data_IF_596904812528
#
_entry.id   IF_596904812528
#
_cell.length_a   1.000
_cell.length_b   1.000
_cell.length_c   1.000
_cell.angle_alpha   90.00
_cell.angle_beta   90.00
_cell.angle_gamma   90.00
#
_symmetry.space_group_name_H-M   'P 1'
#
loop_
_entity.id
_entity.type
_entity.pdbx_description
1 polymer ?
#
# COMPACT_ATOMS: atom_id res chain seq x y z
N UNK A 1 23.01 50.63 21.08
CA UNK A 1 22.73 50.31 19.45
C UNK A 1 21.85 48.90 19.99
N UNK A 2 20.63 48.81 20.18
CA UNK A 2 19.39 48.04 20.35
C UNK A 2 19.63 46.74 19.16
N UNK A 3 20.23 45.21 19.79
CA UNK A 3 20.29 44.33 18.68
C UNK A 3 18.52 44.39 18.68
N UNK A 4 18.07 43.83 17.17
CA UNK A 4 16.70 43.43 16.79
C UNK A 4 16.91 41.91 17.00
N UNK A 5 15.75 41.56 17.28
CA UNK A 5 15.22 40.22 17.48
C UNK A 5 16.42 39.46 16.42
N UNK A 6 17.25 38.16 16.87
CA UNK A 6 18.20 37.70 16.05
C UNK A 6 17.24 36.12 15.39
N UNK A 7 16.91 35.41 14.34
CA UNK A 7 16.34 34.74 14.06
C UNK A 7 17.33 33.11 14.98
N UNK A 8 16.60 32.03 14.84
CA UNK A 8 17.80 31.13 15.27
C UNK A 8 17.67 30.30 13.74
N UNK A 9 17.74 30.68 12.52
CA UNK A 9 18.20 30.23 11.26
C UNK A 9 19.27 31.16 11.10
N UNK A 10 19.66 32.59 11.70
CA UNK A 10 20.61 33.63 11.05
C UNK A 10 20.04 34.54 10.58
N UNK A 11 18.48 34.79 10.10
CA UNK A 11 17.71 35.76 9.63
C UNK A 11 17.79 36.96 9.93
N UNK A 12 18.73 37.97 9.02
CA UNK A 12 18.65 39.30 10.06
C UNK A 12 17.55 40.17 8.30
N UNK A 13 16.78 41.06 9.26
CA UNK A 13 16.23 42.15 8.89
C UNK A 13 16.56 43.20 8.40
N UNK A 14 16.82 43.57 7.50
CA UNK A 14 17.18 44.96 7.25
C UNK A 14 16.48 46.47 7.36
N UNK A 15 16.80 47.63 8.11
CA UNK A 15 16.17 48.79 8.80
C UNK A 15 15.14 48.57 6.94
N UNK A 16 13.60 48.34 7.01
CA UNK A 16 12.44 48.72 6.42
C UNK A 16 12.57 47.61 5.40
N UNK A 17 13.54 46.18 5.06
CA UNK A 17 13.29 45.70 4.22
C UNK A 17 13.81 43.90 4.28
N UNK A 18 13.30 43.40 4.01
CA UNK A 18 13.39 41.72 4.37
C UNK A 18 11.74 41.25 5.53
N UNK A 19 12.09 40.15 5.81
CA UNK A 19 11.27 39.36 6.38
C UNK A 19 11.70 39.53 8.12
N UNK A 20 10.85 39.45 8.82
CA UNK A 20 10.82 39.69 10.22
C UNK A 20 11.41 38.63 10.74
N UNK A 21 12.31 38.42 11.43
CA UNK A 21 12.80 37.29 12.16
C UNK A 21 12.22 36.36 12.89
N UNK A 22 11.51 36.45 13.79
CA UNK A 22 10.63 35.77 14.59
C UNK A 22 9.39 35.41 13.77
N UNK A 23 9.25 35.93 12.50
CA UNK A 23 8.22 35.13 11.35
C UNK A 23 9.06 34.07 10.75
N UNK A 24 10.22 34.61 10.40
CA UNK A 24 10.80 33.46 9.83
C UNK A 24 10.68 32.22 10.82
N UNK A 25 11.57 32.58 12.10
CA UNK A 25 11.28 31.45 12.98
C UNK A 25 10.36 30.21 12.90
N UNK A 26 9.03 31.35 12.99
CA UNK A 26 7.74 30.42 13.89
C UNK A 26 7.36 29.76 12.52
N UNK A 27 7.43 30.32 11.17
CA UNK A 27 6.88 29.59 9.55
C UNK A 27 7.77 28.29 9.83
N UNK A 28 9.20 28.61 9.76
CA UNK A 28 10.09 27.68 9.53
C UNK A 28 9.64 26.27 10.70
N UNK A 29 9.56 26.61 12.11
CA UNK A 29 9.09 25.47 13.01
C UNK A 29 7.76 25.33 12.90
N UNK A 30 6.70 25.75 12.33
CA UNK A 30 5.34 24.86 11.52
C UNK A 30 5.95 23.71 10.66
N UNK A 31 6.43 24.09 9.63
CA UNK A 31 6.69 23.56 8.70
C UNK A 31 7.73 22.02 8.75
N UNK A 32 8.77 22.23 9.57
CA UNK A 32 9.37 21.64 10.48
C UNK A 32 8.75 20.19 11.42
N UNK A 33 7.70 20.77 11.99
CA UNK A 33 6.75 19.93 12.72
C UNK A 33 5.89 19.16 11.74
N UNK A 34 5.29 19.94 10.77
CA UNK A 34 4.70 19.21 10.06
C UNK A 34 5.37 18.33 8.96
N UNK A 35 6.67 18.05 8.67
CA UNK A 35 7.81 17.53 8.51
C UNK A 35 7.77 16.14 9.24
N UNK A 36 8.27 16.57 10.52
CA UNK A 36 8.19 15.10 11.35
C UNK A 36 6.97 14.53 11.71
N UNK A 37 6.26 15.34 11.67
CA UNK A 37 4.55 14.41 11.66
C UNK A 37 4.44 13.48 10.42
N UNK A 38 4.81 14.16 9.11
CA UNK A 38 4.44 13.03 7.73
C UNK A 38 5.93 12.03 7.62
N UNK A 39 6.70 12.30 8.08
CA UNK A 39 7.78 11.48 8.21
C UNK A 39 7.66 10.38 9.66
N UNK A 40 6.83 10.50 10.73
CA UNK A 40 6.54 9.51 11.79
C UNK A 40 5.44 9.09 10.89
N UNK A 41 4.55 9.60 9.92
CA UNK A 41 3.13 8.76 9.62
C UNK A 41 3.85 7.51 8.32
N UNK A 42 4.82 8.31 7.40
CA UNK A 42 5.52 7.08 6.39
C UNK A 42 6.16 6.36 7.09
N UNK A 43 6.72 6.52 8.34
CA UNK A 43 7.57 5.36 9.05
C UNK A 43 6.41 4.18 9.68
N UNK A 44 5.49 4.73 10.32
CA UNK A 44 4.27 3.54 11.06
C UNK A 44 3.54 2.72 9.04
N UNK A 45 3.82 3.89 8.32
CA UNK A 45 2.82 2.78 6.94
C UNK A 45 4.18 2.10 6.11
N UNK A 46 5.17 2.30 6.50
CA UNK A 46 6.44 1.15 5.89
C UNK A 46 6.33 0.28 7.11
N UNK A 47 6.36 0.02 8.65
CA UNK A 47 6.31 -0.74 8.82
C UNK A 47 5.11 -1.86 8.49
N UNK A 48 3.39 -1.00 9.09
CA UNK A 48 2.51 -1.38 8.12
C UNK A 48 2.01 -2.38 6.62
N UNK A 49 2.88 -2.28 6.14
CA UNK A 49 3.35 -2.76 4.57
C UNK A 49 4.43 -3.87 4.72
N UNK A 50 4.57 -3.48 5.68
CA UNK A 50 5.83 -5.04 6.01
C UNK A 50 4.62 -6.59 6.78
N UNK A 51 4.09 -5.49 7.37
CA UNK A 51 3.62 -6.56 8.72
C UNK A 51 2.09 -7.37 7.51
N UNK A 52 1.55 -6.67 6.72
CA UNK A 52 0.29 -6.88 5.89
C UNK A 52 1.33 -7.95 4.53
N UNK A 53 2.27 -7.53 3.92
CA UNK A 53 3.07 -8.48 3.39
C UNK A 53 3.88 -9.81 3.99
N UNK A 54 4.04 -9.98 4.99
CA UNK A 54 4.34 -10.64 6.04
C UNK A 54 3.32 -11.71 6.48
N UNK A 55 2.30 -11.19 6.63
CA UNK A 55 0.39 -11.87 6.82
C UNK A 55 -0.21 -12.38 5.50
N UNK A 56 0.44 -11.10 4.64
CA UNK A 56 0.05 -12.38 3.15
C UNK A 56 0.64 -13.25 2.48
N UNK A 57 2.01 -13.10 2.70
CA UNK A 57 2.87 -14.38 2.46
C UNK A 57 2.57 -15.57 2.88
N UNK A 58 1.95 -15.58 4.60
CA UNK A 58 1.84 -16.41 5.39
C UNK A 58 0.30 -17.23 4.54
N UNK A 59 -0.33 -16.29 4.59
CA UNK A 59 -1.67 -16.57 3.95
C UNK A 59 -1.75 -17.24 2.85
N UNK A 60 -0.74 -17.02 1.71
CA UNK A 60 -0.38 -17.68 0.65
C UNK A 60 0.18 -19.01 0.67
N UNK A 61 1.14 -19.43 2.15
CA UNK A 61 2.26 -20.96 2.09
C UNK A 61 0.75 -21.51 2.45
N UNK A 62 -0.23 -20.99 3.69
CA UNK A 62 -1.30 -22.10 3.97
C UNK A 62 -2.39 -22.18 2.87
N UNK A 63 -2.41 -21.75 1.97
CA UNK A 63 -3.53 -21.77 1.42
C UNK A 63 -2.83 -22.83 -0.24
N UNK A 64 -1.67 -22.77 -0.10
CA UNK A 64 -0.91 -23.33 -1.24
C UNK A 64 -0.99 -24.63 -0.42
N UNK A 65 -0.79 -24.74 1.00
CA UNK A 65 -0.74 -25.95 1.32
C UNK A 65 -2.17 -26.94 1.85
N UNK A 66 -3.36 -26.32 1.08
CA UNK A 66 -4.50 -26.46 1.41
C UNK A 66 -4.68 -27.81 0.53
N UNK A 67 -5.11 -29.14 0.58
CA UNK A 67 -5.36 -30.53 -0.41
C UNK A 67 -6.31 -29.68 -1.46
N UNK A 68 -6.29 -29.59 -2.74
CA UNK A 68 -7.28 -29.86 -3.76
C UNK A 68 -8.26 -29.92 -3.20
N UNK A 69 -9.80 -29.73 -2.55
CA UNK A 69 -10.64 -30.32 -1.88
C UNK A 69 -11.54 -31.03 -3.20
N UNK A 70 -11.68 -32.32 -2.28
CA UNK A 70 -11.92 -33.33 -3.92
C UNK A 70 -13.45 -33.79 -3.40
N UNK A 71 -14.14 -33.07 -1.88
CA UNK A 71 -15.82 -32.96 -1.34
C UNK A 71 -15.51 -34.33 -1.70
N UNK A 72 -15.04 -35.41 -0.81
CA UNK A 72 -15.37 -37.11 -0.75
C UNK A 72 -16.29 -37.20 -0.20
N UNK A 73 -16.96 -36.49 0.91
CA UNK A 73 -18.14 -36.32 2.32
C UNK A 73 -19.06 -36.21 1.04
N UNK A 74 -19.41 -35.77 0.24
CA UNK A 74 -20.57 -35.24 -0.13
C UNK A 74 -21.16 -36.21 -0.94
N UNK A 75 -22.45 -36.84 -1.31
CA UNK A 75 -23.19 -37.59 -1.70
C UNK A 75 -23.43 -37.89 -3.10
N UNK A 76 -23.09 -38.86 -3.58
CA UNK A 76 -23.31 -39.37 -4.79
C UNK A 76 -23.88 -38.11 -6.31
N UNK A 77 -25.21 -37.87 -5.93
CA UNK A 77 -25.55 -36.79 -6.46
C UNK A 77 -25.16 -35.49 -6.85
N UNK A 78 -24.73 -35.12 -5.61
CA UNK A 78 -23.75 -34.02 -5.10
C UNK A 78 -22.33 -33.88 -5.87
N UNK A 79 -21.76 -34.93 -5.98
CA UNK A 79 -20.13 -35.01 -6.64
C UNK A 79 -20.55 -34.93 -8.39
N UNK A 80 -21.29 -36.19 -8.72
CA UNK A 80 -21.56 -35.67 -10.28
C UNK A 80 -22.38 -34.37 -10.45
N UNK A 81 -22.82 -33.39 -9.85
CA UNK A 81 -22.83 -32.04 -10.30
C UNK A 81 -21.42 -31.42 -10.27
N UNK A 82 -20.66 -31.91 -9.04
CA UNK A 82 -19.03 -31.06 -9.12
C UNK A 82 -18.64 -31.53 -10.45
N UNK A 83 -18.92 -33.11 -10.90
CA UNK A 83 -17.41 -33.23 -11.65
C UNK A 83 -18.04 -32.30 -13.07
N UNK A 84 -19.48 -32.35 -13.07
CA UNK A 84 -20.02 -31.55 -14.64
C UNK A 84 -19.53 -30.01 -14.47
N UNK A 85 -19.62 -29.77 -13.58
CA UNK A 85 -19.40 -28.01 -13.54
C UNK A 85 -17.72 -27.82 -13.70
N UNK A 86 -17.22 -28.93 -12.97
CA UNK A 86 -15.39 -29.00 -13.28
C UNK A 86 -14.98 -28.80 -14.57
N UNK A 87 -16.14 -29.92 -15.73
CA UNK A 87 -15.59 -30.10 -17.02
C UNK A 87 -15.97 -29.08 -17.69
N UNK A 88 -17.34 -28.49 -17.20
CA UNK A 88 -17.65 -27.40 -18.03
C UNK A 88 -16.70 -25.56 -18.19
N UNK A 89 -16.29 -25.40 -16.51
CA UNK A 89 -15.27 -24.53 -16.28
C UNK A 89 -14.02 -25.23 -17.37
N UNK A 90 -13.43 -25.96 -16.91
CA UNK A 90 -12.24 -26.29 -17.84
C UNK A 90 -12.21 -25.88 -19.48
N UNK A 91 -13.46 -26.58 -20.11
CA UNK A 91 -13.88 -25.98 -21.43
C UNK A 91 -13.77 -24.58 -21.90
N UNK A 92 -14.66 -23.79 -20.84
CA UNK A 92 -14.84 -22.25 -21.07
C UNK A 92 -13.52 -21.72 -21.05
N UNK A 93 -12.49 -22.04 -20.17
CA UNK A 93 -11.47 -21.41 -19.77
C UNK A 93 -10.68 -21.72 -20.93
N UNK A 94 -10.25 -23.07 -21.65
CA UNK A 94 -9.30 -23.69 -22.61
C UNK A 94 -10.56 -22.91 -24.30
N UNK A 95 -12.05 -22.58 -24.06
CA UNK A 95 -12.30 -21.68 -24.99
C UNK A 95 -11.73 -20.20 -25.17
N UNK A 96 -11.13 -19.83 -23.88
CA UNK A 96 -11.23 -18.29 -23.40
C UNK A 96 -9.35 -17.87 -24.21
N UNK A 97 -8.77 -19.31 -23.55
CA UNK A 97 -7.37 -19.26 -24.06
C UNK A 97 -7.08 -19.41 -25.04
N UNK A 98 -8.06 -20.16 -25.89
CA UNK A 98 -7.69 -19.96 -27.76
C UNK A 98 -8.51 -18.85 -28.29
N UNK A 99 -9.86 -18.52 -27.69
CA UNK A 99 -10.15 -16.66 -28.34
C UNK A 99 -8.92 -15.90 -28.47
N UNK A 100 -8.41 -15.97 -26.65
CA UNK A 100 -7.35 -14.64 -26.47
C UNK A 100 -6.26 -14.79 -27.52
N UNK A 101 -5.50 -16.51 -27.97
CA UNK A 101 -4.09 -16.60 -28.63
C UNK A 101 -5.22 -15.76 -29.89
N UNK A 102 -5.96 -16.72 -30.52
CA UNK A 102 -6.48 -15.69 -32.00
C UNK A 102 -6.68 -14.44 -32.31
N UNK A 103 -6.94 -13.77 -31.33
CA UNK A 103 -6.72 -12.23 -31.40
C UNK A 103 -5.33 -12.14 -31.37
N UNK A 104 -4.51 -12.68 -30.93
CA UNK A 104 -3.00 -11.72 -30.82
C UNK A 104 -2.43 -12.03 -32.16
N UNK A 105 -2.60 -13.50 -32.67
CA UNK A 105 -2.13 -13.86 -34.13
C UNK A 105 -2.71 -12.83 -35.34
#
# INVERSE_FOLDING_TARGET
MSAGPVSAYDVVGMRGRGYRPDQVDRATAELTAERDRALAEVARLADRVEELGAETARLMETAAALPVQDYAELGERARRILALAEEEARALQDGAVAAGQALRD
#
